data_IF_581398274437
#
_entry.id   IF_581398274437
#
_cell.length_a   1.000
_cell.length_b   1.000
_cell.length_c   1.000
_cell.angle_alpha   90.00
_cell.angle_beta   90.00
_cell.angle_gamma   90.00
#
_symmetry.space_group_name_H-M   'P 1'
#
loop_
_entity.id
_entity.type
_entity.pdbx_description
1 polymer ?
#
# COMPACT_ATOMS: atom_id res chain seq x y z
N UNK A 1 20.69 -33.79 7.69
CA UNK A 1 19.75 -33.47 8.69
C UNK A 1 20.20 -32.51 9.05
N UNK A 2 20.65 -31.24 8.88
CA UNK A 2 20.71 -30.04 9.91
C UNK A 2 18.87 -29.63 9.82
N UNK A 3 18.63 -29.19 11.31
CA UNK A 3 17.39 -28.13 11.41
C UNK A 3 17.58 -27.02 11.03
N UNK A 4 17.21 -26.51 10.07
CA UNK A 4 16.74 -25.38 10.06
C UNK A 4 16.01 -24.85 10.90
N UNK A 5 16.57 -24.56 12.01
CA UNK A 5 15.81 -23.68 13.33
C UNK A 5 15.99 -22.36 12.43
N UNK A 6 15.08 -21.69 11.66
CA UNK A 6 14.11 -20.42 11.45
C UNK A 6 13.76 -19.85 12.85
N UNK A 7 14.46 -19.74 13.64
CA UNK A 7 14.12 -18.85 15.00
C UNK A 7 13.38 -17.57 14.67
N UNK A 8 12.12 -17.62 15.07
CA UNK A 8 10.86 -16.48 15.27
C UNK A 8 10.15 -16.59 14.22
N UNK A 9 9.19 -17.30 14.24
CA UNK A 9 7.97 -16.71 13.61
C UNK A 9 7.08 -15.41 13.04
N UNK A 10 7.77 -15.32 11.75
CA UNK A 10 7.33 -14.08 10.93
C UNK A 10 5.81 -13.72 11.31
N UNK A 11 5.67 -13.35 12.97
CA UNK A 11 4.73 -13.98 13.84
C UNK A 11 3.04 -13.50 12.86
N UNK A 12 2.34 -15.25 12.95
CA UNK A 12 1.42 -15.22 12.05
C UNK A 12 1.00 -14.96 10.74
N UNK A 13 0.65 -16.23 9.92
CA UNK A 13 0.49 -16.31 8.48
C UNK A 13 1.11 -15.74 7.67
N UNK A 14 2.11 -16.26 7.01
CA UNK A 14 2.57 -15.89 5.21
C UNK A 14 1.69 -14.84 4.65
N UNK A 15 0.33 -15.46 4.47
CA UNK A 15 -1.00 -14.61 4.12
C UNK A 15 -1.10 -13.43 4.52
N UNK A 16 -0.78 -12.92 6.02
CA UNK A 16 -1.60 -11.83 6.98
C UNK A 16 -0.26 -10.57 6.60
N UNK A 17 1.00 -11.53 6.75
CA UNK A 17 2.15 -10.70 6.88
C UNK A 17 2.54 -9.89 5.15
N UNK A 18 2.11 -10.93 4.61
CA UNK A 18 2.33 -10.32 2.88
C UNK A 18 1.18 -9.32 2.55
N UNK A 19 -0.22 -9.57 3.17
CA UNK A 19 -1.09 -8.26 3.21
C UNK A 19 -0.68 -6.85 3.52
N UNK A 20 -0.36 -7.20 4.57
CA UNK A 20 0.38 -5.63 5.41
C UNK A 20 1.33 -5.30 5.03
N UNK A 21 2.51 -6.04 3.97
CA UNK A 21 3.38 -5.68 3.44
C UNK A 21 2.63 -5.06 1.93
N UNK A 22 1.63 -5.31 1.58
CA UNK A 22 0.99 -4.53 0.23
C UNK A 22 0.15 -3.50 0.56
N UNK A 23 -0.63 -3.73 2.02
CA UNK A 23 -1.38 -2.26 2.33
C UNK A 23 0.12 -1.27 2.84
N UNK A 24 1.17 -1.45 3.17
CA UNK A 24 2.39 -1.01 3.45
C UNK A 24 2.65 -0.16 2.35
N UNK A 25 3.12 -0.90 1.47
CA UNK A 25 3.22 -0.29 -0.08
C UNK A 25 2.34 0.82 -1.34
N UNK A 26 0.63 0.19 -0.51
CA UNK A 26 0.02 0.90 -1.14
C UNK A 26 -0.73 2.30 -0.59
N UNK A 27 -0.06 2.69 0.80
CA UNK A 27 0.00 3.12 1.78
C UNK A 27 -1.64 3.57 2.26
N UNK A 28 -2.03 2.04 2.57
CA UNK A 28 -3.53 1.95 3.03
C UNK A 28 -3.39 1.60 4.75
N UNK A 29 -1.99 1.78 5.28
CA UNK A 29 -2.02 1.44 6.56
C UNK A 29 -1.90 2.96 7.66
N UNK A 30 -2.58 2.13 8.65
CA UNK A 30 -2.58 3.45 9.57
C UNK A 30 -0.88 4.25 10.56
N UNK A 31 -0.75 5.23 10.82
CA UNK A 31 0.67 5.85 11.33
C UNK A 31 1.35 4.60 11.83
N UNK A 32 0.74 4.09 12.93
CA UNK A 32 1.23 3.03 13.62
C UNK A 32 1.24 2.06 13.32
N UNK A 33 0.44 1.29 12.40
CA UNK A 33 0.79 -0.19 11.50
C UNK A 33 2.10 0.16 10.76
N UNK A 34 2.44 1.13 9.82
CA UNK A 34 3.64 1.77 9.46
C UNK A 34 4.14 2.01 9.88
N UNK A 35 4.98 1.61 11.20
CA UNK A 35 5.57 1.58 12.17
C UNK A 35 5.87 0.36 12.39
N UNK A 36 4.96 -0.10 12.58
CA UNK A 36 5.15 -1.71 12.68
C UNK A 36 6.06 -2.62 11.98
N UNK A 37 4.87 -2.88 10.39
CA UNK A 37 5.45 -2.93 9.24
C UNK A 37 7.35 -2.50 8.80
N UNK A 38 7.68 -1.18 9.55
CA UNK A 38 8.71 -0.50 9.05
C UNK A 38 9.86 -2.03 9.97
N UNK A 39 9.68 -1.83 11.18
CA UNK A 39 10.06 -2.33 12.29
C UNK A 39 10.93 -3.73 11.78
N UNK A 40 9.82 -4.59 11.34
CA UNK A 40 10.02 -5.58 11.01
C UNK A 40 10.45 -6.24 9.99
N UNK A 41 10.69 -4.87 8.66
CA UNK A 41 11.07 -5.40 7.18
C UNK A 41 12.56 -4.41 7.71
N UNK A 42 12.74 -4.14 8.86
CA UNK A 42 14.34 -3.52 9.44
C UNK A 42 15.04 -4.44 9.87
N UNK A 43 13.89 -5.85 10.43
CA UNK A 43 14.53 -7.08 10.91
C UNK A 43 14.81 -8.33 10.53
N UNK A 44 13.33 -8.28 9.19
CA UNK A 44 13.34 -9.14 8.90
C UNK A 44 14.25 -9.57 7.03
N UNK A 45 15.03 -10.78 6.64
CA UNK A 45 15.24 -10.47 5.35
C UNK A 45 15.04 -10.65 4.70
N UNK A 46 13.78 -11.83 4.92
CA UNK A 46 13.00 -12.51 3.70
C UNK A 46 12.33 -11.51 3.32
N UNK A 47 11.62 -10.78 4.29
CA UNK A 47 10.27 -9.53 4.23
C UNK A 47 10.92 -8.25 3.73
N UNK A 48 12.54 -8.07 3.82
CA UNK A 48 13.02 -7.17 3.09
C UNK A 48 13.45 -7.67 1.45
N UNK A 49 13.60 -8.58 1.38
CA UNK A 49 13.59 -8.98 -0.20
C UNK A 49 12.31 -9.27 -0.80
N UNK A 50 10.73 -9.55 -0.26
CA UNK A 50 9.82 -9.48 -0.45
C UNK A 50 9.67 -7.80 -1.06
N UNK A 51 10.07 -7.03 -0.26
CA UNK A 51 9.50 -5.67 -0.49
C UNK A 51 10.52 -4.81 -1.16
N UNK A 52 11.81 -5.61 -1.69
CA UNK A 52 12.16 -5.10 -3.24
C UNK A 52 12.00 -5.74 -4.06
N UNK A 53 11.64 -6.80 -4.07
CA UNK A 53 11.33 -7.98 -5.73
C UNK A 53 9.70 -6.66 -5.99
N UNK A 54 9.07 -6.71 -5.05
CA UNK A 54 7.97 -5.78 -5.38
C UNK A 54 7.61 -4.78 -5.75
N UNK A 55 8.68 -3.95 -5.04
CA UNK A 55 9.08 -2.22 -5.60
C UNK A 55 9.79 -2.33 -7.52
N UNK A 56 10.37 -3.18 -7.36
CA UNK A 56 11.20 -3.42 -8.82
C UNK A 56 9.67 -4.10 -9.77
N UNK A 57 8.97 -4.53 -9.52
CA UNK A 57 7.56 -5.24 -10.46
C UNK A 57 6.64 -4.02 -10.54
N UNK A 58 5.97 -3.13 -9.67
CA UNK A 58 5.63 -1.88 -9.10
C UNK A 58 6.58 -0.86 -10.10
N UNK A 59 7.68 -0.44 -10.08
CA UNK A 59 8.56 -0.25 -11.03
C UNK A 59 8.55 -0.16 -12.59
N UNK A 60 8.82 -0.84 -12.60
CA UNK A 60 8.74 -2.11 -14.09
C UNK A 60 6.70 -1.43 -14.85
N UNK A 61 6.00 -2.13 -14.18
CA UNK A 61 4.78 -1.73 -14.30
C UNK A 61 4.19 0.13 -14.70
N UNK A 62 4.48 0.59 -13.77
CA UNK A 62 4.49 2.25 -13.83
C UNK A 62 5.34 2.63 -15.03
N UNK A 63 6.54 2.08 -15.35
CA UNK A 63 7.31 2.48 -16.75
C UNK A 63 6.64 1.95 -18.45
N UNK A 64 5.86 0.83 -17.93
CA UNK A 64 4.65 0.54 -19.28
C UNK A 64 3.39 1.23 -19.50
N UNK A 65 3.02 1.89 -18.23
CA UNK A 65 1.51 2.75 -18.30
C UNK A 65 1.94 3.86 -18.08
N UNK A 66 2.37 4.76 -18.85
CA UNK A 66 2.46 6.10 -18.96
C UNK A 66 1.37 6.84 -20.08
N UNK A 67 0.03 6.03 -20.04
CA UNK A 67 -1.19 6.90 -20.71
C UNK A 67 -1.35 7.37 -19.64
N UNK A 68 -1.60 8.92 -20.06
CA UNK A 68 -2.10 10.48 -19.33
C UNK A 68 -3.48 10.14 -19.84
N UNK A 69 -4.24 10.40 -18.19
CA UNK A 69 -5.47 10.97 -18.67
C UNK A 69 -6.11 12.03 -19.44
N UNK A 70 -7.17 11.31 -20.41
CA UNK A 70 -7.89 12.72 -20.60
C UNK A 70 -8.26 13.82 -20.13
N UNK A 71 -7.51 15.05 -21.00
CA UNK A 71 -8.00 16.50 -20.37
C UNK A 71 -9.25 16.69 -20.25
N UNK A 72 -10.25 15.84 -20.62
CA UNK A 72 -11.42 16.22 -20.34
C UNK A 72 -12.11 15.05 -19.16
N UNK A 73 -11.43 14.27 -18.52
CA UNK A 73 -11.77 13.30 -17.14
C UNK A 73 -10.64 14.05 -15.81
N UNK A 74 -9.80 14.48 -16.59
CA UNK A 74 -9.23 15.94 -15.68
C UNK A 74 -10.44 16.53 -15.35
N UNK A 75 -10.60 17.53 -16.44
CA UNK A 75 -11.77 18.87 -15.99
C UNK A 75 -12.94 18.48 -15.05
N UNK A 76 -13.33 17.50 -15.94
CA UNK A 76 -14.75 16.57 -15.10
C UNK A 76 -14.19 16.47 -13.36
N UNK A 77 -13.45 15.74 -12.96
CA UNK A 77 -13.04 15.23 -11.98
C UNK A 77 -13.02 17.09 -10.74
N UNK A 78 -12.16 17.79 -11.66
CA UNK A 78 -11.93 18.98 -10.66
C UNK A 78 -12.93 19.51 -10.60
N UNK A 79 -14.13 20.18 -11.61
CA UNK A 79 -15.26 20.47 -11.40
C UNK A 79 -16.05 19.94 -9.93
N UNK A 80 -16.01 18.82 -10.32
CA UNK A 80 -16.94 17.61 -9.18
C UNK A 80 -16.39 18.09 -8.17
N UNK A 81 -15.01 18.17 -7.17
CA UNK A 81 -14.35 18.14 -6.44
C UNK A 81 -14.52 19.73 -5.49
N UNK A 82 -14.17 20.73 -6.52
CA UNK A 82 -14.82 21.89 -6.22
C UNK A 82 -16.27 22.41 -6.56
N UNK A 83 -16.53 21.80 -6.48
CA UNK A 83 -18.09 22.21 -6.53
C UNK A 83 -18.71 22.33 -5.29
N UNK A 84 -19.02 23.03 -4.50
CA UNK A 84 -19.81 24.21 -3.48
C UNK A 84 -20.74 23.18 -3.45
N UNK A 85 -21.24 22.46 -2.68
CA UNK A 85 -23.42 22.54 -2.51
C UNK A 85 -23.51 22.18 -1.27
N UNK A 86 -24.82 23.29 -1.24
CA UNK A 86 -25.51 23.65 0.12
C UNK A 86 -26.39 23.22 0.13
N UNK A 87 -26.00 21.75 1.58
CA UNK A 87 -27.40 21.26 1.47
C UNK A 87 -27.85 21.48 2.76
N UNK A 88 -29.33 21.85 2.79
CA UNK A 88 -30.19 22.60 4.10
C UNK A 88 -30.84 21.27 4.59
N UNK A 89 -30.34 21.75 5.88
CA UNK A 89 -30.94 20.17 6.58
C UNK A 89 -32.22 20.99 7.38
N UNK A 90 -33.49 20.56 7.16
CA UNK A 90 -34.92 20.94 8.14
C UNK A 90 -34.67 19.87 9.01
N UNK A 91 -34.62 20.43 10.26
CA UNK A 91 -34.81 19.82 11.02
C UNK A 91 -36.54 20.00 11.74
N UNK A 92 -37.23 18.88 11.70
CA UNK A 92 -38.69 18.76 11.92
C UNK A 92 -38.93 18.37 13.47
#
# INVERSE_FOLDING_TARGET
>A
MTADQHGNECRDAQDASLERLYQYLDGALTPEDIEQVRAHVADCPDCRHQKELEELIRSAVRRCCQEKAPAQLRATIMTRITQVSTTTVTWG
#
